data_IF_417648798478
#
_entry.id   IF_417648798478
#
_cell.length_a   1.000
_cell.length_b   1.000
_cell.length_c   1.000
_cell.angle_alpha   90.00
_cell.angle_beta   90.00
_cell.angle_gamma   90.00
#
_symmetry.space_group_name_H-M   'P 1'
#
loop_
_entity.id
_entity.type
_entity.pdbx_description
1 polymer ?
#
# COMPACT_ATOMS: atom_id res chain seq x y z
N UNK A 1 2.88 3.36 21.23
CA UNK A 1 2.21 4.77 21.62
C UNK A 1 3.71 6.08 21.27
N UNK A 2 4.82 5.62 22.72
CA UNK A 2 5.66 6.43 23.11
C UNK A 2 6.46 6.73 21.47
N UNK A 3 7.19 5.76 20.99
CA UNK A 3 7.43 5.80 19.61
C UNK A 3 7.16 6.88 18.41
N UNK A 4 5.63 6.60 18.42
CA UNK A 4 4.70 7.40 17.68
C UNK A 4 5.13 9.29 17.85
N UNK A 5 5.14 9.00 18.97
CA UNK A 5 5.19 10.67 19.65
C UNK A 5 6.51 11.22 19.34
N UNK A 6 7.68 10.26 19.84
CA UNK A 6 9.02 10.84 19.50
C UNK A 6 9.52 10.80 18.20
N UNK A 7 8.63 10.00 17.18
CA UNK A 7 8.61 10.15 15.55
C UNK A 7 8.15 11.13 15.23
N UNK A 8 6.90 11.82 15.68
CA UNK A 8 6.33 13.10 15.08
C UNK A 8 7.26 13.98 15.66
N UNK A 9 8.10 13.80 17.22
CA UNK A 9 8.87 15.09 17.59
C UNK A 9 10.22 15.44 17.10
N UNK A 10 10.87 14.47 16.55
CA UNK A 10 11.74 13.51 15.86
C UNK A 10 11.99 14.67 14.34
N UNK A 11 10.58 14.19 14.11
CA UNK A 11 10.96 14.46 12.37
C UNK A 11 10.36 16.10 12.02
N UNK A 12 9.26 16.72 13.17
CA UNK A 12 8.31 17.45 12.64
C UNK A 12 7.51 17.44 12.04
N UNK A 13 6.57 18.77 11.90
CA UNK A 13 5.15 18.79 11.20
C UNK A 13 6.09 18.40 9.43
N UNK A 14 6.96 18.63 9.12
CA UNK A 14 7.58 18.71 7.34
C UNK A 14 7.16 17.67 6.81
N UNK A 15 7.43 16.18 7.53
CA UNK A 15 7.67 14.65 7.50
C UNK A 15 5.85 14.47 7.60
N UNK A 16 5.56 13.86 6.35
CA UNK A 16 4.19 13.24 6.50
C UNK A 16 4.76 11.35 7.05
N UNK A 17 3.56 11.66 8.28
CA UNK A 17 3.75 10.22 8.45
C UNK A 17 2.05 9.50 8.73
N UNK A 18 2.58 7.87 8.51
CA UNK A 18 1.61 7.00 8.76
C UNK A 18 1.90 6.00 9.66
N UNK A 19 1.00 5.24 9.96
CA UNK A 19 0.96 4.26 11.10
C UNK A 19 0.52 2.69 10.77
N UNK A 20 1.00 1.63 10.52
CA UNK A 20 0.63 0.43 9.81
C UNK A 20 1.43 -0.76 10.94
N UNK A 21 0.63 -0.93 11.64
CA UNK A 21 1.03 -2.19 12.84
C UNK A 21 0.41 -3.72 12.47
N UNK A 22 0.14 -3.74 11.17
CA UNK A 22 0.08 -5.27 10.56
C UNK A 22 -1.29 -6.06 10.83
N UNK A 23 -2.30 -5.11 11.32
CA UNK A 23 -3.46 -6.11 12.16
C UNK A 23 -3.37 -6.25 13.32
N UNK A 24 -2.33 -5.63 14.27
CA UNK A 24 -2.07 -6.02 15.59
C UNK A 24 -2.61 -6.12 16.81
N UNK A 25 -3.61 -4.80 16.52
CA UNK A 25 -4.67 -4.31 17.90
C UNK A 25 -5.77 -4.80 17.40
N UNK A 26 -6.35 -5.32 18.91
CA UNK A 26 -7.86 -5.05 18.92
C UNK A 26 -8.46 -3.96 18.93
N UNK A 27 -9.80 -3.73 18.86
CA UNK A 27 -11.10 -2.56 18.96
C UNK A 27 -10.16 -1.38 19.87
N UNK A 28 -10.03 -2.05 20.97
CA UNK A 28 -9.57 -0.76 22.44
C UNK A 28 -8.39 -0.25 22.10
N UNK A 29 -7.43 -0.97 21.89
CA UNK A 29 -5.99 -0.57 21.25
C UNK A 29 -6.04 -0.19 20.22
N UNK A 30 -6.58 -0.29 19.13
CA UNK A 30 -6.47 0.30 17.76
C UNK A 30 -7.38 1.63 17.85
N UNK A 31 -8.39 2.07 18.84
CA UNK A 31 -9.19 3.41 19.12
C UNK A 31 -7.97 4.26 19.70
N UNK A 32 -7.62 3.83 20.70
CA UNK A 32 -6.57 4.43 21.69
C UNK A 32 -5.39 5.34 21.34
N UNK A 33 -5.04 3.64 19.78
CA UNK A 33 -3.73 4.71 18.98
C UNK A 33 -4.29 5.57 17.93
N UNK A 34 -5.18 5.39 17.56
CA UNK A 34 -6.22 6.38 16.46
C UNK A 34 -6.22 7.57 17.11
N UNK A 35 -6.57 7.47 17.86
CA UNK A 35 -7.14 9.16 18.82
C UNK A 35 -5.79 9.59 18.74
N UNK A 36 -4.32 8.93 19.43
CA UNK A 36 -3.07 9.96 19.45
C UNK A 36 -2.56 10.53 17.70
N UNK A 37 -2.64 9.44 16.87
CA UNK A 37 -2.64 9.95 15.61
C UNK A 37 -3.75 10.88 14.79
N UNK A 38 -4.94 10.82 15.61
CA UNK A 38 -5.49 11.88 15.26
C UNK A 38 -5.20 13.58 15.89
N UNK A 39 -4.69 13.19 17.12
CA UNK A 39 -3.73 14.41 18.19
C UNK A 39 -2.36 14.85 17.05
N UNK A 40 -1.60 14.15 16.58
CA UNK A 40 0.23 14.02 15.74
C UNK A 40 -0.60 13.96 14.39
N UNK A 41 -1.25 14.38 13.61
CA UNK A 41 -1.74 14.80 12.60
C UNK A 41 -0.58 13.76 11.46
N UNK A 42 -1.65 12.28 11.53
CA UNK A 42 -1.00 11.10 10.72
C UNK A 42 -1.68 11.29 9.81
N UNK A 43 -1.31 11.05 8.77
CA UNK A 43 -1.98 10.88 6.77
C UNK A 43 -2.76 9.33 6.85
N UNK A 44 -2.47 8.25 7.76
CA UNK A 44 -3.33 7.57 7.93
C UNK A 44 -3.39 6.47 8.95
N UNK A 45 -3.99 5.56 9.49
CA UNK A 45 -4.00 4.18 10.02
C UNK A 45 -3.99 3.10 9.70
N UNK A 46 -2.49 2.45 9.09
CA UNK A 46 -2.84 1.12 8.08
C UNK A 46 -3.55 0.38 8.62
N UNK A 47 -4.23 -0.58 8.14
CA UNK A 47 -4.81 -2.12 9.23
C UNK A 47 -4.57 -2.28 10.30
N UNK A 48 -5.43 -1.18 11.09
CA UNK A 48 -5.07 -1.07 12.53
C UNK A 48 -5.51 -2.18 13.29
N UNK A 49 -6.69 -3.38 12.72
CA UNK A 49 -7.17 -4.38 13.08
C UNK A 49 -7.63 -5.21 12.26
N UNK A 50 -8.16 -6.62 12.42
CA UNK A 50 -8.10 -7.87 11.60
C UNK A 50 -8.84 -7.17 10.45
N UNK A 51 -8.72 -7.43 9.08
CA UNK A 51 -9.16 -6.45 7.97
C UNK A 51 -11.04 -7.76 8.12
N UNK A 52 -10.61 -8.62 8.54
CA UNK A 52 -12.25 -9.57 8.31
C UNK A 52 -13.26 -9.19 9.75
N UNK A 53 -12.70 -8.15 10.64
CA UNK A 53 -14.03 -7.13 11.49
C UNK A 53 -13.66 -6.10 10.99
N UNK A 54 -15.08 -6.42 9.76
CA UNK A 54 -14.96 -4.87 8.89
C UNK A 54 -16.59 -4.43 9.98
N UNK A 55 -17.37 -4.78 11.02
CA UNK A 55 -18.04 -3.64 12.37
C UNK A 55 -16.64 -2.75 12.77
N UNK A 56 -15.74 -3.79 13.20
CA UNK A 56 -14.81 -2.89 14.07
C UNK A 56 -14.09 -1.87 13.56
N UNK A 57 -14.01 -2.04 11.82
CA UNK A 57 -13.20 -1.22 10.78
C UNK A 57 -14.13 0.49 10.80
N UNK A 58 -15.53 -0.06 10.63
CA UNK A 58 -16.55 0.80 10.50
C UNK A 58 -16.54 1.82 11.83
N UNK A 59 -16.63 0.74 12.69
CA UNK A 59 -17.00 1.68 14.13
C UNK A 59 -15.20 2.61 14.26
N UNK A 60 -14.31 2.19 13.72
CA UNK A 60 -13.09 3.05 13.82
C UNK A 60 -12.98 4.18 13.13
N UNK A 61 -13.50 3.63 12.31
CA UNK A 61 -13.86 5.11 10.96
C UNK A 61 -14.04 5.60 11.43
N UNK A 62 -16.01 5.47 11.82
CA UNK A 62 -16.89 5.89 12.43
C UNK A 62 -16.37 7.55 13.66
N UNK A 63 -15.20 6.76 13.99
CA UNK A 63 -14.71 7.59 15.06
C UNK A 63 -13.26 8.35 15.34
N UNK A 64 -12.75 7.89 14.48
CA UNK A 64 -11.29 8.38 14.17
C UNK A 64 -11.40 9.64 13.34
N UNK A 65 -10.82 10.33 13.42
CA UNK A 65 -10.39 11.86 12.06
C UNK A 65 -9.33 11.37 11.21
N UNK A 66 -8.66 10.63 11.44
CA UNK A 66 -7.16 9.71 10.78
C UNK A 66 -8.00 8.59 9.84
N UNK A 67 -8.07 8.61 8.57
CA UNK A 67 -8.21 7.88 7.51
C UNK A 67 -7.99 6.74 7.93
N UNK A 68 -8.61 5.66 8.04
CA UNK A 68 -8.27 4.23 8.04
C UNK A 68 -7.37 3.75 6.30
N UNK A 69 -6.29 3.32 6.49
CA UNK A 69 -5.88 3.10 5.09
C UNK A 69 -6.44 1.26 5.08
N UNK A 70 -7.16 0.54 4.08
CA UNK A 70 -7.27 -0.76 4.43
C UNK A 70 -7.47 -1.45 2.79
N UNK A 71 -6.86 -2.27 3.17
CA UNK A 71 -6.76 -3.90 1.83
C UNK A 71 -5.93 -4.70 1.76
N UNK A 72 -5.39 -5.13 1.85
CA UNK A 72 -3.86 -5.52 2.32
C UNK A 72 -4.15 -7.07 1.61
N UNK A 73 -5.00 -7.24 2.93
CA UNK A 73 -6.08 -8.83 3.19
C UNK A 73 -7.16 -9.00 2.40
N UNK A 74 -7.58 -7.81 1.27
CA UNK A 74 -8.94 -8.23 0.84
C UNK A 74 -8.67 -8.79 -0.79
N UNK A 75 -9.19 -10.02 -0.95
CA UNK A 75 -8.63 -10.54 -2.42
C UNK A 75 -9.78 -10.45 -3.74
N UNK A 76 -11.28 -9.88 -3.08
CA UNK A 76 -11.79 -9.71 -4.27
C UNK A 76 -12.55 -7.95 -4.60
N UNK A 77 -12.83 -8.14 -5.92
CA UNK A 77 -13.93 -6.46 -5.70
C UNK A 77 -14.67 -6.09 -5.57
N UNK A 78 -15.64 -7.52 -4.60
CA UNK A 78 -17.08 -7.41 -4.22
C UNK A 78 -16.87 -6.97 -2.75
N UNK A 79 -15.35 -7.84 -2.15
CA UNK A 79 -14.97 -7.44 -0.46
C UNK A 79 -14.42 -5.61 -0.59
N UNK A 80 -14.07 -5.12 -1.56
CA UNK A 80 -13.58 -3.78 -1.71
C UNK A 80 -14.79 -2.70 -1.75
N UNK A 81 -16.02 -3.30 -2.27
CA UNK A 81 -17.05 -2.97 -2.77
C UNK A 81 -17.87 -2.64 -1.51
N UNK A 82 -18.11 -3.69 -0.19
CA UNK A 82 -18.59 -4.03 0.70
C UNK A 82 -18.33 -2.85 1.47
N UNK A 83 -16.98 -2.57 1.89
CA UNK A 83 -15.81 -2.11 2.79
C UNK A 83 -16.17 -0.92 2.39
N UNK A 84 -15.85 -0.04 0.86
CA UNK A 84 -16.09 0.97 0.47
C UNK A 84 -17.74 1.52 1.01
N UNK A 85 -18.47 0.55 0.87
CA UNK A 85 -19.88 0.98 0.69
C UNK A 85 -20.21 1.10 2.54
N UNK A 86 -19.52 0.68 3.12
CA UNK A 86 -19.84 0.18 4.56
C UNK A 86 -19.29 1.39 5.44
N UNK A 87 -18.32 2.67 4.86
CA UNK A 87 -17.38 3.48 5.60
C UNK A 87 -16.03 2.27 6.21
N UNK A 88 -15.92 1.89 5.81
CA UNK A 88 -14.68 1.00 6.91
C UNK A 88 -13.49 1.43 6.05
N UNK A 89 -12.95 2.35 5.68
CA UNK A 89 -11.65 2.78 5.24
C UNK A 89 -12.23 4.06 4.55
N UNK A 90 -10.97 4.90 4.90
CA UNK A 90 -10.84 6.52 4.00
C UNK A 90 -9.59 6.32 3.31
N UNK A 91 -8.79 5.38 3.13
CA UNK A 91 -7.88 5.22 1.93
C UNK A 91 -7.39 3.68 1.69
N UNK A 92 -8.05 3.30 0.41
CA UNK A 92 -8.25 2.42 0.06
C UNK A 92 -6.70 1.55 -0.50
N UNK A 93 -6.75 0.44 0.14
CA UNK A 93 -4.89 -0.38 -0.08
C UNK A 93 -5.10 -1.33 -1.18
N UNK A 94 -4.65 -1.59 -2.22
CA UNK A 94 -5.06 -2.84 -3.06
C UNK A 94 -3.56 -3.83 -3.62
N UNK A 95 -3.31 -4.91 -3.19
CA UNK A 95 -2.67 -5.63 -3.98
C UNK A 95 -2.77 -6.58 -5.33
N UNK A 96 -2.19 -5.96 -6.85
CA UNK A 96 -2.43 -6.53 -7.68
C UNK A 96 -2.53 -8.04 -7.77
N UNK A 97 -1.39 -8.73 -7.04
CA UNK A 97 -1.27 -10.23 -6.93
C UNK A 97 -2.95 -10.96 -6.03
N UNK A 98 -3.39 -10.27 -5.28
CA UNK A 98 -4.40 -10.32 -4.51
C UNK A 98 -6.09 -10.46 -5.61
N UNK A 99 -5.98 -9.12 -5.79
CA UNK A 99 -7.02 -8.52 -6.65
C UNK A 99 -7.40 -9.20 -8.26
N UNK A 100 -6.30 -10.12 -8.88
CA UNK A 100 -6.51 -10.35 -10.19
C UNK A 100 -6.13 -9.54 -11.15
N UNK A 101 -4.50 -8.95 -10.82
CA UNK A 101 -3.64 -8.29 -11.99
C UNK A 101 -3.95 -7.19 -11.65
N UNK A 102 -3.84 -6.22 -13.08
CA UNK A 102 -3.75 -5.09 -13.12
C UNK A 102 -5.17 -4.73 -13.55
N UNK A 103 -5.65 -5.60 -14.09
CA UNK A 103 -7.36 -5.76 -14.87
C UNK A 103 -8.46 -5.10 -13.17
N UNK A 104 -7.64 -6.29 -12.45
CA UNK A 104 -8.83 -6.21 -11.24
C UNK A 104 -8.10 -4.50 -10.28
N UNK A 105 -7.02 -4.51 -10.07
CA UNK A 105 -6.78 -3.48 -9.60
C UNK A 105 -7.25 -1.99 -10.38
N UNK A 106 -6.89 -2.13 -11.95
CA UNK A 106 -8.17 -1.04 -12.18
C UNK A 106 -9.38 -0.48 -11.56
N UNK A 107 -10.33 -2.07 -11.91
CA UNK A 107 -11.39 -1.70 -11.10
C UNK A 107 -11.76 -1.70 -9.52
N UNK A 108 -10.52 -2.21 -8.64
CA UNK A 108 -10.51 -1.29 -7.42
C UNK A 108 -10.55 0.28 -7.38
N UNK A 109 -9.70 0.28 -8.09
CA UNK A 109 -8.80 1.82 -8.17
C UNK A 109 -10.09 2.77 -8.69
N UNK A 110 -10.26 2.27 -9.66
CA UNK A 110 -11.85 3.51 -10.08
C UNK A 110 -13.05 3.13 -9.34
N UNK A 111 -13.23 2.06 -8.51
CA UNK A 111 -14.76 1.98 -7.50
C UNK A 111 -14.33 3.01 -6.23
N UNK A 112 -12.94 3.13 -6.11
CA UNK A 112 -12.78 4.31 -4.84
C UNK A 112 -12.62 5.45 -5.39
N UNK A 113 -12.41 5.68 -6.51
CA UNK A 113 -12.37 6.74 -7.20
C UNK A 113 -14.03 7.38 -7.02
N UNK A 114 -14.65 6.43 -7.65
CA UNK A 114 -16.22 6.80 -7.85
C UNK A 114 -17.00 6.72 -6.51
N UNK A 115 -16.42 6.85 -5.52
CA UNK A 115 -16.57 7.26 -3.65
C UNK A 115 -15.88 8.33 -3.15
N UNK A 116 -15.07 8.96 -3.91
CA UNK A 116 -13.96 9.63 -3.90
C UNK A 116 -12.95 9.29 -2.92
N UNK A 117 -12.70 8.01 -2.30
CA UNK A 117 -11.32 7.57 -1.76
C UNK A 117 -9.89 7.69 -2.86
N UNK A 118 -9.11 7.95 -2.18
CA UNK A 118 -7.90 7.92 -2.22
C UNK A 118 -7.54 5.96 -2.34
N UNK A 119 -6.74 5.71 -3.73
CA UNK A 119 -6.33 4.46 -3.91
C UNK A 119 -4.59 4.32 -3.59
N UNK A 120 -3.90 3.49 -2.68
CA UNK A 120 -2.68 3.20 -2.58
C UNK A 120 -2.52 2.04 -2.63
N UNK A 121 -1.69 1.59 -3.77
CA UNK A 121 -1.13 0.19 -3.87
C UNK A 121 -0.25 0.09 -2.81
N UNK A 122 -0.43 -1.39 -2.31
CA UNK A 122 0.88 -2.11 -1.58
C UNK A 122 1.65 -2.28 -2.41
N UNK A 123 3.16 -1.96 -2.35
CA UNK A 123 4.65 -2.13 -2.67
C UNK A 123 5.38 -2.62 -1.81
N UNK A 124 5.17 -4.12 -1.46
CA UNK A 124 6.15 -5.01 -1.15
C UNK A 124 6.80 -6.20 -2.38
N UNK A 125 7.83 -7.06 -2.53
CA UNK A 125 8.09 -8.12 -3.12
C UNK A 125 9.86 -7.09 -3.63
N UNK A 126 9.65 -7.65 -4.94
CA UNK A 126 10.95 -7.37 -6.15
C UNK A 126 10.73 -6.44 -7.13
N UNK A 127 11.57 -5.99 -8.08
CA UNK A 127 11.18 -5.25 -9.07
C UNK A 127 10.29 -5.41 -9.74
N UNK A 128 9.61 -6.46 -10.55
CA UNK A 128 8.13 -6.47 -10.96
C UNK A 128 7.04 -6.50 -10.19
N UNK A 129 7.11 -6.88 -8.88
CA UNK A 129 5.95 -6.72 -8.03
C UNK A 129 5.76 -5.06 -7.81
N UNK A 130 6.69 -4.52 -7.60
CA UNK A 130 7.00 -2.87 -7.62
C UNK A 130 6.37 -2.37 -8.82
N UNK A 131 6.48 -2.79 -10.45
CA UNK A 131 6.76 -2.03 -11.53
C UNK A 131 5.27 -2.78 -11.90
N UNK A 132 4.36 -3.31 -11.43
CA UNK A 132 3.15 -3.87 -11.29
C UNK A 132 2.45 -2.78 -10.76
N UNK A 133 2.28 -2.23 -9.83
CA UNK A 133 2.08 -1.33 -8.87
C UNK A 133 2.10 0.51 -9.25
N UNK A 134 3.48 0.20 -9.42
CA UNK A 134 3.94 1.61 -10.10
C UNK A 134 3.27 1.77 -11.27
N UNK A 135 2.82 0.78 -12.45
CA UNK A 135 1.98 1.01 -13.44
C UNK A 135 0.59 1.69 -13.37
N UNK A 136 0.05 1.09 -11.76
CA UNK A 136 -1.32 1.42 -11.65
C UNK A 136 -1.36 2.70 -11.31
N UNK A 137 -0.07 2.94 -9.91
CA UNK A 137 -0.34 4.67 -9.19
C UNK A 137 -0.33 5.52 -10.83
N UNK A 138 0.78 5.53 -11.65
CA UNK A 138 0.60 6.55 -12.54
C UNK A 138 -0.49 6.46 -13.70
N UNK A 139 -1.49 5.62 -13.71
CA UNK A 139 -2.89 5.15 -14.31
C UNK A 139 -3.92 5.52 -13.73
N UNK A 140 -3.90 5.80 -12.46
CA UNK A 140 -5.05 5.83 -11.58
C UNK A 140 -5.34 7.28 -11.14
N UNK A 141 -6.38 8.27 -11.14
CA UNK A 141 -6.48 9.55 -11.16
C UNK A 141 -6.20 9.90 -9.50
N UNK A 142 -6.80 8.64 -8.77
CA UNK A 142 -6.75 9.16 -7.10
C UNK A 142 -5.54 8.30 -6.45
N UNK A 143 -4.41 8.14 -6.97
CA UNK A 143 -3.19 7.59 -6.39
C UNK A 143 -1.80 8.48 -6.60
N UNK A 144 -1.49 8.66 -5.58
CA UNK A 144 -0.69 10.12 -4.89
C UNK A 144 1.01 9.71 -4.54
N UNK A 145 1.29 8.24 -4.03
CA UNK A 145 2.10 7.89 -2.68
C UNK A 145 2.66 6.46 -3.51
N UNK A 146 3.51 6.21 -3.54
CA UNK A 146 4.59 5.19 -4.00
C UNK A 146 5.18 4.64 -2.43
N UNK A 147 4.97 3.03 -2.62
CA UNK A 147 5.59 2.78 -1.47
C UNK A 147 6.78 2.00 -1.26
N UNK A 148 8.06 2.34 -1.01
CA UNK A 148 9.28 2.28 -1.12
C UNK A 148 9.71 1.41 -0.09
N UNK A 149 10.00 0.11 -0.28
CA UNK A 149 10.36 -0.82 0.96
C UNK A 149 12.04 -0.38 1.31
N UNK A 150 11.95 -0.19 2.89
CA UNK A 150 13.42 0.49 3.19
C UNK A 150 14.44 -0.79 4.38
N UNK A 151 15.45 -1.34 3.42
CA UNK A 151 16.29 -1.20 2.51
C UNK A 151 15.64 -1.23 1.33
N UNK A 152 15.59 -0.29 0.36
CA UNK A 152 15.72 -0.18 -0.92
C UNK A 152 15.90 -1.84 -1.58
N UNK A 153 17.11 -2.20 -1.61
CA UNK A 153 17.68 -3.07 -1.95
C UNK A 153 16.91 -4.14 -1.78
N UNK A 154 16.00 -4.23 -0.69
CA UNK A 154 15.22 -5.45 -0.51
C UNK A 154 14.30 -6.31 -2.09
N UNK A 155 14.25 -4.94 -2.62
CA UNK A 155 13.43 -5.13 -3.93
C UNK A 155 14.33 -6.35 -5.27
N UNK A 156 15.91 -5.74 -4.88
CA UNK A 156 16.62 -6.03 -6.05
C UNK A 156 17.07 -7.56 -5.73
N UNK A 157 16.92 -7.72 -7.14
CA UNK A 157 17.32 -9.57 -7.74
C UNK A 157 18.65 -9.42 -8.87
N UNK A 158 19.59 -10.17 -8.60
CA UNK A 158 20.63 -10.49 -9.47
C UNK A 158 19.96 -10.85 -11.11
N UNK A 159 18.52 -11.15 -11.31
CA UNK A 159 18.19 -11.23 -12.87
C UNK A 159 16.77 -10.02 -13.27
N UNK A 160 17.19 -8.81 -12.04
CA UNK A 160 16.68 -7.33 -12.53
C UNK A 160 17.61 -6.34 -12.59
N UNK A 161 17.93 -6.00 -13.64
CA UNK A 161 18.64 -4.65 -14.57
C UNK A 161 18.43 -3.36 -13.57
N UNK A 162 17.62 -3.11 -13.85
CA UNK A 162 17.10 -2.04 -13.27
C UNK A 162 16.70 -2.40 -11.80
N UNK A 163 16.25 -0.84 -10.76
CA UNK A 163 16.18 -0.59 -10.07
C UNK A 163 15.39 0.10 -9.40
N UNK A 164 14.49 0.28 -8.46
CA UNK A 164 13.49 0.83 -8.04
C UNK A 164 14.11 2.29 -7.05
N UNK A 165 14.61 3.17 -7.39
CA UNK A 165 15.16 4.00 -6.36
C UNK A 165 14.96 5.07 -6.18
N UNK A 166 14.16 6.15 -4.99
CA UNK A 166 13.53 7.30 -4.98
C UNK A 166 14.62 8.99 -5.27
N UNK A 167 14.35 9.11 -5.94
CA UNK A 167 15.45 10.73 -6.42
C UNK A 167 15.60 11.30 -5.21
N UNK A 168 16.62 12.08 -4.98
CA UNK A 168 16.69 13.72 -3.91
C UNK A 168 15.59 14.35 -3.27
N UNK A 169 14.76 14.33 -4.37
CA UNK A 169 13.42 14.91 -4.79
C UNK A 169 12.11 14.15 -3.75
N UNK A 170 12.41 13.16 -3.83
CA UNK A 170 11.37 12.04 -3.21
C UNK A 170 10.25 11.12 -4.08
N UNK A 171 10.96 11.17 -5.12
CA UNK A 171 10.28 10.71 -6.55
C UNK A 171 11.20 9.31 -7.42
N UNK A 172 10.18 9.07 -7.85
CA UNK A 172 10.71 7.75 -8.96
C UNK A 172 10.44 8.22 -10.29
N UNK A 173 10.75 7.85 -11.49
CA UNK A 173 10.78 8.18 -12.63
C UNK A 173 9.78 7.00 -13.09
N UNK A 174 8.73 7.27 -13.89
CA UNK A 174 7.95 6.66 -15.06
C UNK A 174 8.81 5.58 -15.25
N UNK A 175 8.57 4.77 -16.23
CA UNK A 175 9.57 3.88 -17.03
C UNK A 175 9.23 4.20 -18.40
N UNK A 176 10.05 4.13 -19.55
CA UNK A 176 9.69 4.85 -21.09
C UNK A 176 9.87 3.39 -21.63
N UNK A 177 10.12 2.32 -21.53
CA UNK A 177 10.33 1.01 -22.32
C UNK A 177 8.55 0.63 -22.50
N UNK A 178 8.76 -0.05 -23.42
CA UNK A 178 7.33 -0.80 -23.82
C UNK A 178 7.10 -1.88 -22.51
N UNK A 179 5.76 -2.28 -22.34
CA UNK A 179 5.05 -2.54 -21.25
C UNK A 179 5.16 -2.60 -19.35
N UNK A 180 5.89 -3.22 -19.05
CA UNK A 180 6.59 -3.04 -17.54
C UNK A 180 7.55 -2.27 -17.52
N UNK A 181 8.57 -2.24 -18.23
CA UNK A 181 9.95 -1.40 -18.69
C UNK A 181 10.71 -1.83 -17.69
N UNK A 182 10.61 -2.94 -17.18
CA UNK A 182 12.02 -3.60 -16.47
C UNK A 182 12.52 -4.72 -16.84
N UNK A 183 12.87 -4.73 -18.02
CA UNK A 183 13.61 -6.31 -18.60
C UNK A 183 14.12 -7.12 -17.86
N UNK A 184 14.31 -8.76 -17.67
CA UNK A 184 15.26 -9.75 -17.08
C UNK A 184 16.34 -9.65 -17.56
N UNK A 185 17.24 -10.18 -16.80
CA UNK A 185 18.33 -10.74 -17.20
C UNK A 185 18.10 -12.16 -17.41
N UNK A 186 18.16 -12.91 -18.63
CA UNK A 186 17.58 -14.42 -18.78
C UNK A 186 18.19 -15.47 -18.28
N UNK A 187 19.69 -15.30 -18.35
CA UNK A 187 20.68 -16.25 -18.32
C UNK A 187 21.23 -16.12 -16.68
N UNK A 188 20.63 -14.60 -16.05
CA UNK A 188 21.05 -14.86 -14.29
C UNK A 188 19.54 -15.46 -13.81
N UNK A 189 18.37 -15.56 -14.43
CA UNK A 189 17.26 -16.31 -13.70
C UNK A 189 17.14 -18.06 -14.43
N UNK A 190 17.57 -18.07 -15.25
CA UNK A 190 17.82 -19.21 -16.07
C UNK A 190 18.97 -20.23 -14.25
N UNK A 191 19.96 -19.54 -14.10
CA UNK A 191 20.87 -20.01 -13.07
C UNK A 191 19.93 -20.30 -12.14
N UNK A 192 18.65 -19.45 -11.91
CA UNK A 192 18.35 -19.40 -10.28
C UNK A 192 17.04 -20.38 -10.41
N UNK A 193 16.75 -20.49 -11.69
CA UNK A 193 15.38 -21.33 -12.07
C UNK A 193 15.56 -22.64 -11.52
N UNK A 194 14.32 -22.99 -10.19
CA UNK A 194 14.22 -24.52 -10.25
C UNK A 194 13.58 -25.21 -11.21
N UNK A 195 13.99 -25.94 -11.79
CA UNK A 195 12.80 -26.52 -13.01
C UNK A 195 12.16 -27.91 -12.71
N UNK A 196 11.25 -28.21 -12.15
CA UNK A 196 10.36 -29.33 -11.65
C UNK A 196 9.72 -30.27 -12.98
N UNK A 197 11.07 -31.38 -12.90
CA UNK A 197 10.18 -31.85 -14.00
C UNK A 197 8.59 -32.79 -14.03
N UNK A 198 8.09 -32.43 -15.19
CA UNK A 198 6.34 -33.16 -14.66
C UNK A 198 6.39 -34.71 -14.85
#
# INVERSE_FOLDING_TARGET
MEEIKELRKALGDEYVLAHDPVQAYNRYEALKVGRLLDELDYLWFEDPIRTTDLDGLVELASRLDVPLHVGEFLASISDFAEYIRRGAMGVVRLIADNVGGISGSMRVGLLADAFGLECTPHNWGNVLDLAVHFHLELALPNAYWFEMPHPAEYADRPYHKDKFRVDKDGYILAPKAPGLGYPFDRDALDKMTKRIDA
#
